data_IF_888890856440
#
_entry.id   IF_888890856440
#
_cell.length_a   1.000
_cell.length_b   1.000
_cell.length_c   1.000
_cell.angle_alpha   90.00
_cell.angle_beta   90.00
_cell.angle_gamma   90.00
#
_symmetry.space_group_name_H-M   'P 1'
#
loop_
_entity.id
_entity.type
_entity.pdbx_description
1 polymer ?
#
# COMPACT_ATOMS: atom_id res chain seq x y z
N UNK A 1 13.47 10.34 10.39
CA UNK A 1 14.10 9.19 9.72
C UNK A 1 13.68 8.67 8.79
N UNK A 2 13.91 8.41 7.80
CA UNK A 2 13.23 7.39 7.02
C UNK A 2 12.89 5.98 7.51
N UNK A 3 13.44 5.22 7.83
CA UNK A 3 12.94 4.07 8.68
C UNK A 3 11.86 3.95 9.87
N UNK A 4 11.97 5.46 10.37
CA UNK A 4 10.71 6.01 11.45
C UNK A 4 9.21 6.21 10.67
N UNK A 5 9.35 6.50 9.10
CA UNK A 5 7.90 7.17 8.66
C UNK A 5 7.66 6.08 7.47
N UNK A 6 8.69 5.25 6.70
CA UNK A 6 8.04 4.64 6.39
C UNK A 6 7.48 3.20 7.05
N UNK A 7 7.51 2.84 7.69
CA UNK A 7 6.63 1.95 8.67
C UNK A 7 5.25 2.35 8.69
N UNK A 8 5.38 3.60 8.64
CA UNK A 8 3.73 4.24 8.79
C UNK A 8 2.77 4.80 7.77
N UNK A 9 3.72 4.66 6.39
CA UNK A 9 3.50 4.47 5.08
C UNK A 9 2.54 3.08 4.92
N UNK A 10 3.69 2.50 5.10
CA UNK A 10 3.27 0.81 4.63
C UNK A 10 1.80 0.47 5.49
N UNK A 11 1.53 0.91 6.83
CA UNK A 11 0.57 0.67 7.59
C UNK A 11 -0.56 1.43 7.27
N UNK A 12 -0.08 2.70 6.66
CA UNK A 12 -1.81 3.94 5.92
C UNK A 12 -1.66 2.68 4.74
N UNK A 13 -0.65 2.39 3.85
CA UNK A 13 -1.28 1.57 2.50
C UNK A 13 -1.99 0.58 2.76
N UNK A 14 -1.41 -0.62 3.82
CA UNK A 14 -2.20 -1.39 3.51
C UNK A 14 -3.62 -1.56 4.42
N UNK A 15 -4.18 -0.43 5.40
CA UNK A 15 -5.33 -0.13 4.96
C UNK A 15 -6.34 0.42 4.57
N UNK A 16 -5.76 1.55 3.46
CA UNK A 16 -5.99 1.60 2.00
C UNK A 16 -6.95 0.52 1.01
N UNK A 17 -5.75 -0.20 0.84
CA UNK A 17 -6.28 -1.63 0.00
C UNK A 17 -6.92 -2.15 0.94
N UNK A 18 -7.18 -2.66 1.96
CA UNK A 18 -8.15 -3.71 2.56
C UNK A 18 -9.51 -2.75 2.66
N UNK A 19 -9.77 -0.95 2.43
CA UNK A 19 -10.60 0.00 2.39
C UNK A 19 -11.33 -0.42 0.94
N UNK A 20 -10.39 -0.46 -0.45
CA UNK A 20 -10.75 -0.39 -1.57
C UNK A 20 -11.64 -2.34 -1.73
N UNK A 21 -10.08 -2.86 -1.21
CA UNK A 21 -11.23 -4.14 -1.32
C UNK A 21 -12.35 -4.74 -1.06
N UNK A 22 -12.58 -4.15 0.06
CA UNK A 22 -14.20 -4.37 0.93
C UNK A 22 -15.40 -3.39 -0.07
N UNK A 23 -14.57 -2.58 -0.96
CA UNK A 23 -15.75 -1.67 -2.07
C UNK A 23 -15.83 -2.39 -3.13
N UNK A 24 -14.99 -3.24 -3.36
CA UNK A 24 -14.77 -4.26 -4.27
C UNK A 24 -15.51 -5.68 -4.16
N UNK A 25 -15.57 -6.11 -3.00
CA UNK A 25 -16.23 -7.11 -2.20
C UNK A 25 -17.87 -6.85 -2.77
N UNK A 26 -18.30 -5.84 -2.61
CA UNK A 26 -19.58 -5.55 -3.22
C UNK A 26 -20.17 -6.23 -4.49
N UNK A 27 -21.05 -6.96 -4.79
CA UNK A 27 -21.38 -7.91 -6.03
C UNK A 27 -22.07 -6.94 -6.74
N UNK A 28 -22.70 -6.03 -5.94
CA UNK A 28 -23.85 -5.21 -6.83
C UNK A 28 -23.21 -3.63 -7.48
N UNK A 29 -21.40 -3.46 -6.57
CA UNK A 29 -21.60 -1.95 -6.85
C UNK A 29 -21.13 -1.82 -8.27
N UNK A 30 -20.73 -2.75 -9.04
CA UNK A 30 -20.59 -2.51 -10.53
C UNK A 30 -21.56 -2.40 -11.06
N UNK A 31 -22.62 -2.65 -11.28
CA UNK A 31 -24.05 -3.02 -11.46
C UNK A 31 -24.74 -1.33 -11.05
N UNK A 32 -24.49 -0.82 -9.69
CA UNK A 32 -24.88 0.44 -9.15
C UNK A 32 -24.30 1.38 -9.88
N UNK A 33 -23.16 1.27 -9.65
CA UNK A 33 -22.46 2.42 -9.72
C UNK A 33 -21.00 2.62 -9.88
N UNK A 34 -20.84 1.70 -11.33
CA UNK A 34 -19.48 1.51 -12.41
C UNK A 34 -18.78 2.56 -11.87
N UNK A 35 -18.98 3.98 -11.78
CA UNK A 35 -17.62 4.85 -11.57
C UNK A 35 -16.93 4.85 -10.65
N UNK A 36 -17.55 4.38 -9.22
CA UNK A 36 -17.11 3.90 -8.00
C UNK A 36 -16.15 2.57 -8.16
N UNK A 37 -16.74 1.59 -8.52
CA UNK A 37 -16.02 0.11 -8.90
C UNK A 37 -14.70 0.45 -9.40
N UNK A 38 -14.61 1.49 -11.07
CA UNK A 38 -13.35 1.54 -11.50
C UNK A 38 -12.85 2.49 -10.70
N UNK A 39 -13.34 3.78 -9.98
CA UNK A 39 -11.92 4.27 -8.98
C UNK A 39 -12.02 3.05 -7.74
N UNK A 40 -12.54 2.62 -7.29
CA UNK A 40 -11.67 1.75 -6.39
C UNK A 40 -10.56 0.76 -6.93
N UNK A 41 -11.02 0.19 -7.77
CA UNK A 41 -9.61 -0.71 -8.99
C UNK A 41 -8.64 0.56 -9.53
N UNK A 42 -8.77 1.17 -9.55
CA UNK A 42 -7.37 2.06 -9.70
C UNK A 42 -7.28 2.15 -8.62
N UNK A 43 -7.72 2.80 -7.17
CA UNK A 43 -6.91 3.12 -6.03
C UNK A 43 -6.23 2.29 -5.65
N UNK A 44 -6.80 0.54 -5.74
CA UNK A 44 -6.67 -0.92 -5.40
C UNK A 44 -5.05 -1.08 -5.64
N UNK A 45 -5.20 -1.23 -7.30
CA UNK A 45 -3.77 -1.10 -7.83
C UNK A 45 -2.48 -0.37 -7.77
N UNK A 46 -3.18 1.23 -7.76
CA UNK A 46 -2.19 2.19 -7.25
C UNK A 46 -1.54 1.66 -5.45
N UNK A 47 -2.44 1.82 -4.85
CA UNK A 47 -1.79 1.46 -3.37
C UNK A 47 -1.52 -0.03 -3.14
N UNK A 48 -1.49 -0.52 -3.87
CA UNK A 48 -0.51 -1.86 -4.41
C UNK A 48 1.31 -1.96 -4.69
N UNK A 49 0.96 -1.21 -5.89
CA UNK A 49 2.15 -0.93 -6.43
C UNK A 49 2.72 0.14 -5.57
N UNK A 50 2.12 1.22 -4.45
CA UNK A 50 3.20 2.27 -3.93
C UNK A 50 3.52 1.13 -2.53
N UNK A 51 2.38 0.28 -2.17
CA UNK A 51 3.12 -0.86 -1.00
C UNK A 51 4.33 -1.28 -1.12
N UNK A 52 4.44 -2.01 -2.03
CA UNK A 52 5.37 -2.75 -2.92
C UNK A 52 6.96 -1.69 -2.77
N UNK A 53 6.91 -0.61 -3.65
CA UNK A 53 7.85 0.04 -3.65
C UNK A 53 8.15 0.58 -2.30
N UNK A 54 7.56 1.02 -1.40
CA UNK A 54 7.65 1.83 -0.08
C UNK A 54 8.29 0.10 0.42
N UNK A 55 7.83 -0.89 0.78
CA UNK A 55 7.89 -2.19 1.42
C UNK A 55 9.43 -2.41 0.94
N UNK A 56 10.11 -2.65 -0.44
CA UNK A 56 11.38 -2.89 -0.74
C UNK A 56 12.40 -1.74 -0.31
N UNK A 57 11.91 -0.35 -0.65
CA UNK A 57 12.75 0.55 -0.19
C UNK A 57 13.29 0.70 2.03
N UNK A 58 12.36 0.31 2.65
CA UNK A 58 12.11 -0.16 3.88
C UNK A 58 13.60 -0.88 3.99
N UNK A 59 13.31 -2.16 3.53
CA UNK A 59 13.87 -3.52 3.34
C UNK A 59 15.32 -2.97 2.80
N UNK A 60 15.86 -2.34 2.01
CA UNK A 60 17.05 -1.28 0.99
C UNK A 60 17.89 -1.09 2.60
N UNK A 61 17.15 0.45 3.27
CA UNK A 61 17.41 0.87 4.02
C UNK A 61 18.00 0.14 5.54
N UNK A 62 17.19 -1.07 6.02
CA UNK A 62 17.21 -1.94 6.97
C UNK A 62 18.61 -2.89 6.88
N UNK A 63 18.75 -3.07 5.61
CA UNK A 63 20.17 -3.68 5.46
C UNK A 63 21.04 -2.97 5.70
N UNK A 64 21.08 -1.78 4.64
CA UNK A 64 22.52 -0.61 4.90
C UNK A 64 22.73 0.01 6.11
N UNK A 65 21.81 0.06 7.26
CA UNK A 65 21.78 0.08 8.37
C UNK A 65 22.25 -0.80 9.18
N UNK A 66 21.61 -2.21 8.95
CA UNK A 66 22.70 -3.62 9.61
C UNK A 66 24.28 -3.27 9.37
N UNK A 67 24.34 -3.49 7.94
CA UNK A 67 26.07 -3.42 7.90
C UNK A 67 26.71 -2.13 8.62
N UNK A 68 26.31 -0.75 8.24
CA UNK A 68 26.68 0.19 9.20
C UNK A 68 27.26 -0.77 10.63
N UNK A 69 26.17 -0.73 11.56
CA UNK A 69 26.03 -1.30 13.20
C UNK A 69 27.29 -2.48 13.07
N UNK A 70 27.26 -3.31 11.46
CA UNK A 70 28.01 -4.24 11.90
C UNK A 70 29.77 -4.17 11.07
N UNK A 71 30.11 -2.69 10.97
CA UNK A 71 30.93 -2.59 10.85
C UNK A 71 31.95 -1.79 11.85
#
# INVERSE_FOLDING_TARGET
>A
HALETLPKRIAKLQAEIAKQQRHLDDPDLFQKNRKKFDQASDALTKAQQELHEVEDKWLELEVLREEIEQA
#
